data_IF_043663727544
#
_entry.id   IF_043663727544
#
_cell.length_a   1.000
_cell.length_b   1.000
_cell.length_c   1.000
_cell.angle_alpha   90.00
_cell.angle_beta   90.00
_cell.angle_gamma   90.00
#
_symmetry.space_group_name_H-M   'P 1'
#
loop_
_entity.id
_entity.type
_entity.pdbx_description
1 polymer ?
#
# COMPACT_ATOMS: atom_id res chain seq x y z
N UNK A 1 7.10 -15.90 -0.05
CA UNK A 1 7.71 -14.75 -0.33
C UNK A 1 7.87 -13.49 0.34
N UNK A 2 9.77 -13.16 0.22
CA UNK A 2 10.42 -12.39 0.83
C UNK A 2 9.95 -11.01 1.11
N UNK A 3 9.41 -10.60 2.18
CA UNK A 3 8.99 -8.85 2.55
C UNK A 3 9.77 -8.03 1.68
N UNK A 4 10.93 -8.06 1.20
CA UNK A 4 11.48 -6.88 0.76
C UNK A 4 10.87 -7.65 -1.22
N UNK A 5 10.91 -8.94 -1.39
CA UNK A 5 9.85 -9.05 -2.90
C UNK A 5 8.94 -8.59 -3.31
N UNK A 6 7.78 -8.67 -1.96
CA UNK A 6 6.69 -7.97 -1.99
C UNK A 6 6.80 -6.69 -1.87
N UNK A 7 7.50 -6.09 -1.56
CA UNK A 7 7.51 -4.34 -1.87
C UNK A 7 7.87 -4.41 -2.88
N UNK A 8 9.26 -5.08 -3.42
CA UNK A 8 9.31 -4.04 -5.03
C UNK A 8 8.27 -4.93 -5.81
N UNK A 9 7.42 -5.82 -5.77
CA UNK A 9 6.02 -6.25 -6.88
C UNK A 9 5.20 -4.97 -6.50
N UNK A 10 5.01 -4.57 -5.26
CA UNK A 10 4.00 -2.96 -5.16
C UNK A 10 4.54 -2.10 -5.86
N UNK A 11 5.96 -1.33 -6.10
CA UNK A 11 6.75 -0.92 -6.55
C UNK A 11 6.59 -0.77 -7.81
N UNK A 12 6.41 -2.10 -8.41
CA UNK A 12 5.86 -2.02 -9.80
C UNK A 12 5.21 -2.16 -10.17
N UNK A 13 4.08 -2.60 -9.41
CA UNK A 13 2.90 -2.54 -9.89
C UNK A 13 2.56 -0.78 -9.77
N UNK A 14 2.88 0.26 -8.76
CA UNK A 14 2.74 1.00 -8.56
C UNK A 14 3.11 1.90 -10.26
N UNK A 15 4.56 1.61 -10.56
CA UNK A 15 4.97 2.34 -11.95
C UNK A 15 3.82 2.14 -12.88
N UNK A 16 3.23 0.77 -12.50
CA UNK A 16 2.31 0.49 -13.83
C UNK A 16 1.33 1.26 -13.86
N UNK A 17 0.50 1.16 -12.77
CA UNK A 17 -0.36 2.04 -12.61
C UNK A 17 -0.21 3.73 -12.87
N UNK A 18 0.95 4.08 -12.74
CA UNK A 18 0.94 5.61 -12.99
C UNK A 18 0.93 6.12 -11.27
N UNK A 19 0.79 5.42 -10.27
CA UNK A 19 0.99 6.20 -9.11
C UNK A 19 2.38 6.48 -8.62
N UNK A 20 2.60 7.04 -7.75
CA UNK A 20 3.41 7.84 -7.21
C UNK A 20 3.66 7.47 -5.68
N UNK A 21 4.63 6.97 -5.26
CA UNK A 21 4.92 6.34 -3.61
C UNK A 21 5.99 7.25 -3.64
N UNK A 22 5.91 7.95 -2.60
CA UNK A 22 7.10 8.62 -1.69
C UNK A 22 7.81 7.97 -0.40
N UNK A 23 8.80 7.85 -0.45
CA UNK A 23 8.83 7.39 0.66
C UNK A 23 9.72 8.98 1.96
N UNK A 24 9.35 8.92 3.00
CA UNK A 24 9.95 9.94 3.45
C UNK A 24 10.45 9.55 5.30
N UNK A 25 10.78 10.20 6.00
CA UNK A 25 10.82 10.30 7.40
C UNK A 25 10.49 11.22 8.30
N UNK A 26 9.98 10.51 9.23
CA UNK A 26 9.55 11.60 10.24
C UNK A 26 8.18 10.46 11.45
N UNK A 27 7.66 11.29 12.12
CA UNK A 27 6.65 10.46 12.78
C UNK A 27 5.32 10.43 11.88
N UNK A 28 5.25 9.82 11.26
CA UNK A 28 3.99 9.69 10.66
C UNK A 28 3.90 8.35 10.26
N UNK A 29 2.62 7.38 9.93
CA UNK A 29 2.18 6.20 10.25
C UNK A 29 2.26 6.12 8.47
N UNK A 30 2.24 6.56 7.51
CA UNK A 30 2.16 6.97 6.35
C UNK A 30 0.32 6.63 5.49
N UNK A 31 0.44 6.68 4.30
CA UNK A 31 -0.75 6.72 3.14
C UNK A 31 -0.85 7.23 2.85
N UNK A 32 -1.87 7.56 1.78
CA UNK A 32 -2.03 8.35 0.72
C UNK A 32 -2.45 9.29 1.06
N UNK A 33 -2.18 10.80 -0.02
CA UNK A 33 -2.38 12.33 0.00
C UNK A 33 -2.32 12.12 -1.15
N UNK A 34 -3.09 13.81 -1.41
CA UNK A 34 -3.89 14.42 -2.77
C UNK A 34 -2.37 15.23 -3.50
N UNK A 35 -1.85 15.53 -4.18
CA UNK A 35 -0.77 16.39 -4.14
C UNK A 35 -1.19 17.01 -5.57
N UNK A 36 -1.64 18.62 -5.52
CA UNK A 36 -1.66 18.88 -7.25
C UNK A 36 -2.85 17.84 -7.87
N UNK A 37 -3.60 17.39 -7.67
CA UNK A 37 -4.54 16.32 -7.81
C UNK A 37 -3.94 15.13 -7.97
N UNK A 38 -2.98 15.03 -7.87
CA UNK A 38 -1.98 13.48 -8.24
C UNK A 38 -2.61 12.72 -6.59
N UNK A 39 -2.73 11.24 -6.96
CA UNK A 39 -2.61 10.63 -5.53
C UNK A 39 -1.61 10.49 -5.58
N UNK A 40 -1.11 10.40 -4.34
CA UNK A 40 0.45 9.94 -3.84
C UNK A 40 0.24 9.22 -2.49
N UNK A 41 0.95 8.13 -2.88
CA UNK A 41 1.10 7.06 -1.17
C UNK A 41 2.36 7.02 -0.87
N UNK A 42 2.33 7.72 0.50
CA UNK A 42 3.37 7.83 1.46
C UNK A 42 3.87 6.98 2.69
N UNK A 43 4.91 6.51 2.73
CA UNK A 43 5.41 5.34 2.90
C UNK A 43 6.81 6.07 4.07
N UNK A 44 6.83 5.76 5.39
CA UNK A 44 7.56 5.99 6.66
C UNK A 44 8.77 4.99 6.64
N UNK A 45 10.14 5.17 5.73
CA UNK A 45 10.89 4.67 5.95
C UNK A 45 11.42 4.45 7.12
N UNK A 46 11.29 4.87 8.09
CA UNK A 46 11.65 4.94 9.75
C UNK A 46 10.90 3.87 10.17
N UNK A 47 9.62 2.99 9.50
CA UNK A 47 8.42 2.05 9.90
C UNK A 47 9.36 0.38 9.12
N UNK A 48 9.03 -0.22 10.32
CA UNK A 48 9.05 -1.77 9.71
C UNK A 48 8.56 -2.08 8.53
N UNK A 49 9.41 -3.14 7.51
CA UNK A 49 9.01 -3.13 6.40
C UNK A 49 7.40 -3.59 6.25
N UNK A 50 7.06 -4.59 7.18
CA UNK A 50 5.76 -5.10 7.58
C UNK A 50 4.78 -4.27 7.58
N UNK A 51 5.20 -2.89 8.15
CA UNK A 51 4.36 -1.83 8.47
C UNK A 51 4.04 -1.20 6.97
N UNK A 52 5.12 -0.77 6.38
CA UNK A 52 4.83 -0.11 4.95
C UNK A 52 4.19 -0.89 4.25
N UNK A 53 4.64 -2.66 3.99
CA UNK A 53 3.39 -3.08 3.30
C UNK A 53 2.22 -3.02 3.71
N UNK A 54 1.69 -3.28 4.95
CA UNK A 54 0.33 -2.94 4.96
C UNK A 54 -0.07 -1.94 4.41
N UNK A 55 0.38 -0.67 5.02
CA UNK A 55 0.02 0.58 4.26
C UNK A 55 -0.26 1.09 2.36
N UNK A 56 0.47 -0.13 1.93
CA UNK A 56 0.58 -0.39 0.10
C UNK A 56 -0.46 -1.47 0.22
N UNK A 57 -0.72 -2.48 0.95
CA UNK A 57 -2.02 -3.13 0.71
C UNK A 57 -3.41 -2.17 1.27
N UNK A 58 -3.60 -1.33 1.74
CA UNK A 58 -4.78 -0.93 2.29
C UNK A 58 -4.73 -0.06 1.03
N UNK A 59 -3.65 0.31 0.67
CA UNK A 59 -4.27 1.88 -0.48
C UNK A 59 -4.37 0.89 -1.82
N UNK A 60 -4.23 0.01 -1.63
CA UNK A 60 -4.03 -0.38 -2.93
C UNK A 60 -5.64 -1.18 -3.43
N UNK A 61 -5.72 -1.96 -2.35
CA UNK A 61 -7.25 -2.49 -1.98
C UNK A 61 -8.15 -1.54 -2.24
N UNK A 62 -8.08 -0.19 -2.52
CA UNK A 62 -8.78 0.83 -2.38
C UNK A 62 -9.03 1.31 -4.27
N UNK A 63 -8.09 0.90 -4.63
CA UNK A 63 -7.91 1.01 -6.10
C UNK A 63 -8.46 0.10 -6.93
N UNK A 64 -9.14 0.61 -8.31
CA UNK A 64 -10.01 -0.37 -9.24
C UNK A 64 -8.87 -0.89 -10.06
N UNK A 65 -8.40 -2.15 -9.54
CA UNK A 65 -7.89 -2.96 -10.27
C UNK A 65 -8.09 -3.97 -11.41
N UNK A 66 -9.40 -3.51 -11.95
CA UNK A 66 -10.22 -4.45 -12.95
C UNK A 66 -9.15 -4.42 -14.31
N UNK A 67 -8.90 -5.42 -14.68
CA UNK A 67 -8.18 -5.78 -16.25
C UNK A 67 -7.05 -5.46 -15.53
N UNK A 68 -6.41 -5.41 -14.81
CA UNK A 68 -5.04 -5.01 -14.80
C UNK A 68 -4.06 -6.64 -14.00
N UNK A 69 -3.10 -6.86 -14.64
CA UNK A 69 -2.94 -7.91 -14.25
C UNK A 69 -1.95 -7.97 -12.69
N UNK A 70 -2.06 -8.84 -11.94
CA UNK A 70 -1.24 -8.78 -10.66
C UNK A 70 -0.97 -9.89 -10.42
N UNK A 71 0.52 -10.56 -10.31
CA UNK A 71 1.09 -11.43 -9.90
C UNK A 71 0.54 -11.80 -8.48
N UNK A 72 0.10 -13.25 -8.63
CA UNK A 72 -1.14 -14.05 -7.15
C UNK A 72 -0.70 -13.85 -5.71
N UNK A 73 0.69 -13.91 -5.78
CA UNK A 73 0.75 -13.43 -4.31
C UNK A 73 0.66 -12.25 -3.82
N UNK A 74 0.74 -11.30 -4.82
CA UNK A 74 0.50 -9.56 -4.28
C UNK A 74 -0.74 -9.93 -4.23
N UNK A 75 -1.78 -9.97 -5.13
CA UNK A 75 -3.39 -9.90 -5.40
C UNK A 75 -3.65 -10.86 -4.11
N UNK A 76 -2.96 -11.82 -3.29
CA UNK A 76 -3.53 -12.28 -2.40
C UNK A 76 -3.06 -11.79 -1.00
N UNK A 77 -2.13 -10.69 -0.75
CA UNK A 77 -1.28 -10.28 -0.03
C UNK A 77 -2.36 -8.64 -0.11
N UNK A 78 -2.64 -8.50 -1.03
CA UNK A 78 -3.71 -7.02 -1.19
C UNK A 78 -4.98 -7.51 -0.50
N UNK A 79 -5.53 -8.89 -0.55
CA UNK A 79 -6.72 -8.92 -0.11
C UNK A 79 -6.67 -9.39 0.90
N UNK A 80 -5.73 -9.69 1.76
CA UNK A 80 -6.16 -10.58 3.20
C UNK A 80 -5.81 -9.34 3.80
N UNK A 81 -4.58 -8.78 3.78
CA UNK A 81 -3.93 -7.43 4.59
C UNK A 81 -4.82 -6.22 4.41
N UNK A 82 -4.85 -6.08 3.43
CA UNK A 82 -6.09 -4.22 3.08
C UNK A 82 -6.95 -4.22 3.49
N UNK A 83 -7.63 -5.72 4.00
CA UNK A 83 -8.91 -6.11 4.75
C UNK A 83 -8.72 -5.56 6.04
N UNK A 84 -7.85 -6.61 6.36
CA UNK A 84 -7.29 -6.75 8.11
C UNK A 84 -7.36 -5.34 8.58
N UNK A 85 -6.62 -4.36 7.59
CA UNK A 85 -5.84 -3.31 8.18
C UNK A 85 -7.17 -2.43 8.18
N UNK A 86 -8.18 -2.59 7.26
CA UNK A 86 -9.03 -1.90 7.09
C UNK A 86 -10.61 -2.29 8.30
N UNK A 87 -10.97 -3.25 8.59
CA UNK A 87 -11.65 -3.77 9.91
C UNK A 87 -10.90 -3.36 10.91
N UNK A 88 -9.52 -3.52 11.06
CA UNK A 88 -8.91 -2.94 12.44
C UNK A 88 -9.22 -1.53 12.82
N UNK A 89 -9.33 -0.39 11.73
CA UNK A 89 -9.24 0.76 11.31
C UNK A 89 -10.64 0.89 12.18
N UNK A 90 -12.07 -0.08 11.40
CA UNK A 90 -13.10 0.06 11.95
C UNK A 90 -13.44 -0.18 13.40
N UNK A 91 -13.06 -0.96 14.15
CA UNK A 91 -13.19 -1.86 14.93
C UNK A 91 -12.78 -0.65 16.21
N UNK A 92 -11.58 -0.09 15.96
CA UNK A 92 -11.22 0.67 16.56
C UNK A 92 -11.84 2.44 16.56
N UNK A 93 -13.24 2.74 15.90
CA UNK A 93 -13.47 3.76 15.70
C UNK A 93 -14.98 3.94 17.10
N UNK A 94 -14.95 4.65 17.68
CA UNK A 94 -15.96 4.32 18.82
C UNK A 94 -17.54 4.56 18.11
#
# INVERSE_FOLDING_TARGET
MKQKQLLEHFLSLAKKLGLRIVQGKGDFYGGSCILKQDKVIVLNKLKPIEQRLRVLAREFADIDLTGVYIVPVLREYINEKGLDLFEMGQAEKP
#
